data_IF_167325919428
#
_entry.id   IF_167325919428
#
_cell.length_a   1.000
_cell.length_b   1.000
_cell.length_c   1.000
_cell.angle_alpha   90.00
_cell.angle_beta   90.00
_cell.angle_gamma   90.00
#
_symmetry.space_group_name_H-M   'P 1'
#
loop_
_entity.id
_entity.type
_entity.pdbx_description
1 polymer ?
#
# COMPACT_ATOMS: atom_id res chain seq x y z
N UNK A 1 -10.25 -5.82 -16.54
CA UNK A 1 -9.61 -5.01 -16.93
C UNK A 1 -9.37 -4.41 -15.05
N UNK A 2 -9.85 -4.39 -14.10
CA UNK A 2 -9.81 -3.65 -13.04
C UNK A 2 -8.44 -4.84 -12.14
N UNK A 3 -8.65 -5.96 -12.12
CA UNK A 3 -7.46 -6.81 -11.92
C UNK A 3 -6.05 -6.09 -12.45
N UNK A 4 -6.46 -6.40 -13.77
CA UNK A 4 -5.03 -5.75 -14.54
C UNK A 4 -4.32 -4.65 -13.98
N UNK A 5 -5.12 -3.50 -14.02
CA UNK A 5 -4.71 -2.58 -13.43
C UNK A 5 -4.03 -2.54 -12.16
N UNK A 6 -4.72 -3.03 -11.37
CA UNK A 6 -4.57 -3.37 -9.74
C UNK A 6 -3.46 -4.54 -9.34
N UNK A 7 -3.38 -5.15 -10.25
CA UNK A 7 -1.99 -5.95 -10.70
C UNK A 7 -0.83 -4.80 -11.11
N UNK A 8 -0.91 -4.05 -12.10
CA UNK A 8 0.12 -3.50 -12.54
C UNK A 8 0.66 -2.49 -11.39
N UNK A 9 -0.57 -1.62 -10.59
CA UNK A 9 -0.46 -0.96 -9.51
C UNK A 9 0.82 -1.86 -8.46
N UNK A 10 0.05 -2.84 -8.13
CA UNK A 10 0.34 -3.57 -7.15
C UNK A 10 2.32 -3.91 -7.26
N UNK A 11 2.75 -4.43 -8.41
CA UNK A 11 3.84 -4.21 -8.96
C UNK A 11 4.76 -2.58 -8.69
N UNK A 12 4.01 -1.97 -9.02
CA UNK A 12 4.71 -0.31 -9.37
C UNK A 12 4.91 -0.14 -7.48
N UNK A 13 4.32 -0.59 -6.57
CA UNK A 13 4.33 -0.02 -5.15
C UNK A 13 5.27 -0.63 -4.47
N UNK A 14 5.04 -2.34 -5.05
CA UNK A 14 6.32 -3.41 -4.32
C UNK A 14 7.99 -2.97 -4.73
N UNK A 15 7.92 -2.40 -6.02
CA UNK A 15 9.34 -1.95 -6.38
C UNK A 15 10.04 -0.76 -5.60
N UNK A 16 8.88 -0.08 -5.39
CA UNK A 16 9.40 1.91 -5.03
C UNK A 16 9.78 1.40 -4.09
N UNK A 17 9.99 0.96 -2.74
CA UNK A 17 11.09 1.51 -1.78
C UNK A 17 12.34 0.43 -2.14
N UNK A 18 12.68 -0.39 -3.08
CA UNK A 18 13.62 -0.84 -3.90
C UNK A 18 14.18 -0.24 -5.01
N UNK A 19 13.28 1.08 -5.43
CA UNK A 19 13.72 1.34 -6.43
C UNK A 19 15.37 2.47 -6.01
N UNK A 20 16.35 2.33 -7.11
CA UNK A 20 17.39 2.55 -6.97
C UNK A 20 18.70 1.87 -5.86
N UNK A 21 17.97 0.77 -5.54
CA UNK A 21 18.64 -0.18 -4.22
C UNK A 21 18.37 -1.85 -5.35
N UNK A 22 18.15 -1.92 -5.93
CA UNK A 22 18.15 -3.60 -6.50
C UNK A 22 18.21 -3.37 -8.35
N UNK A 23 18.87 -4.90 -8.72
CA UNK A 23 19.25 -4.79 -10.03
C UNK A 23 17.77 -5.25 -10.91
N UNK A 24 17.84 -5.76 -12.29
CA UNK A 24 16.39 -5.61 -13.01
C UNK A 24 16.10 -6.97 -12.68
N UNK A 25 16.65 -8.09 -12.06
CA UNK A 25 16.50 -9.47 -11.55
C UNK A 25 15.34 -9.21 -10.70
N UNK A 26 16.23 -8.94 -9.29
CA UNK A 26 15.83 -8.79 -8.58
C UNK A 26 14.35 -7.75 -8.20
N UNK A 27 14.18 -6.86 -9.07
CA UNK A 27 12.69 -5.74 -9.42
C UNK A 27 11.79 -6.90 -9.69
N UNK A 28 12.25 -7.87 -10.83
CA UNK A 28 10.90 -8.73 -11.57
C UNK A 28 10.42 -9.68 -10.31
N UNK A 29 11.54 -10.12 -9.28
CA UNK A 29 11.18 -11.11 -8.47
C UNK A 29 10.34 -10.19 -7.39
N UNK A 30 10.65 -9.11 -6.80
CA UNK A 30 10.16 -7.81 -6.24
C UNK A 30 8.91 -7.79 -6.48
N UNK A 31 8.35 -7.54 -7.94
CA UNK A 31 7.21 -7.63 -8.48
C UNK A 31 6.26 -8.56 -8.58
N UNK A 32 6.94 -10.00 -9.14
CA UNK A 32 6.06 -11.11 -9.13
C UNK A 32 5.64 -11.37 -7.29
N UNK A 33 6.54 -11.14 -6.04
CA UNK A 33 5.92 -11.31 -4.92
C UNK A 33 5.28 -10.17 -4.37
N UNK A 34 5.16 -8.81 -5.31
CA UNK A 34 3.81 -7.95 -5.08
C UNK A 34 3.15 -7.81 -5.41
N UNK A 35 2.67 -8.48 -6.75
CA UNK A 35 1.45 -9.09 -7.00
C UNK A 35 0.64 -10.47 -6.46
N UNK A 36 1.24 -11.14 -5.68
CA UNK A 36 1.19 -12.67 -4.83
C UNK A 36 0.24 -11.73 -3.45
N UNK A 37 1.29 -11.09 -2.84
CA UNK A 37 0.87 -10.59 -1.35
C UNK A 37 -0.15 -9.65 -1.59
N UNK A 38 -0.50 -8.52 -2.60
CA UNK A 38 -1.19 -7.68 -2.55
C UNK A 38 -2.61 -8.65 -2.84
N UNK A 39 -2.67 -10.09 -3.46
CA UNK A 39 -3.92 -10.58 -4.44
C UNK A 39 -4.01 -10.93 -2.87
N UNK A 40 -3.27 -11.72 -1.69
CA UNK A 40 -3.50 -12.07 -0.46
C UNK A 40 -4.33 -10.93 0.70
N UNK A 41 -4.02 -9.58 0.11
CA UNK A 41 -4.25 -8.58 0.91
C UNK A 41 -5.36 -8.15 0.73
N UNK A 42 -6.25 -8.22 -0.43
CA UNK A 42 -7.15 -7.79 -1.20
C UNK A 42 -8.14 -9.06 -1.06
N UNK A 43 -7.81 -10.17 -1.12
CA UNK A 43 -8.45 -11.30 -0.68
C UNK A 43 -9.21 -11.16 0.73
N UNK A 44 -8.02 -11.30 1.55
CA UNK A 44 -8.46 -11.23 3.22
C UNK A 44 -9.20 -9.63 3.46
N UNK A 45 -9.17 -9.15 3.21
CA UNK A 45 -9.96 -7.59 2.84
C UNK A 45 -11.48 -7.76 3.20
N UNK A 46 -11.77 -8.72 1.84
CA UNK A 46 -12.96 -8.64 1.07
C UNK A 46 -13.53 -9.94 1.97
N UNK A 47 -13.16 -11.04 2.83
CA UNK A 47 -13.34 -11.66 3.55
C UNK A 47 -13.74 -11.24 4.82
N UNK A 48 -13.00 -9.96 5.57
CA UNK A 48 -13.09 -9.08 7.03
C UNK A 48 -14.38 -8.36 6.30
N UNK A 49 -14.54 -8.24 5.56
CA UNK A 49 -15.74 -7.03 5.02
C UNK A 49 -15.64 -5.40 5.40
N UNK A 50 -14.12 -4.74 6.45
CA UNK A 50 -13.84 -4.03 6.29
C UNK A 50 -14.13 -2.96 5.09
N UNK A 51 -14.32 -1.06 5.15
CA UNK A 51 -14.08 -0.80 4.18
C UNK A 51 -13.10 -0.41 3.63
N UNK A 52 -12.38 -0.43 2.54
CA UNK A 52 -11.84 0.31 1.71
C UNK A 52 -11.86 -0.07 0.07
N UNK A 53 -13.12 0.89 -0.34
CA UNK A 53 -13.01 0.81 -1.57
C UNK A 53 -12.17 0.08 -3.03
N UNK A 54 -11.05 0.84 -2.30
CA UNK A 54 -9.97 0.99 -3.44
C UNK A 54 -8.88 0.34 -3.46
N UNK A 55 -9.29 -0.68 -2.36
CA UNK A 55 -8.07 -1.78 -2.06
C UNK A 55 -6.95 -1.14 -1.40
N UNK A 56 -6.90 -0.03 -1.20
CA UNK A 56 -5.33 0.65 -0.45
C UNK A 56 -5.08 0.19 0.48
N UNK A 57 -5.55 -0.36 1.89
CA UNK A 57 -4.16 -1.38 2.41
C UNK A 57 -3.95 -2.67 1.73
N UNK A 58 -4.61 -3.27 1.07
CA UNK A 58 -4.28 -4.72 0.36
C UNK A 58 -3.41 -4.40 -0.62
N UNK A 59 -2.94 -2.79 -0.72
CA UNK A 59 -2.38 -2.94 -2.49
C UNK A 59 -1.24 -1.74 -1.79
N UNK A 60 -1.52 -1.19 -1.32
CA UNK A 60 -0.35 0.30 -0.75
C UNK A 60 0.17 0.11 0.63
N UNK A 61 -0.12 -0.91 1.19
CA UNK A 61 -0.30 -1.07 3.17
C UNK A 61 0.60 -2.42 2.94
N UNK A 62 0.34 -3.39 2.22
CA UNK A 62 0.72 -5.13 2.10
C UNK A 62 1.64 -5.08 0.94
N UNK A 63 1.61 -4.11 -0.07
CA UNK A 63 2.76 -3.96 -1.34
C UNK A 63 4.02 -3.12 -0.82
N UNK A 64 3.44 -2.22 0.17
CA UNK A 64 5.10 -1.52 0.23
C UNK A 64 5.65 -2.08 1.33
N UNK A 65 4.73 -3.04 2.79
CA UNK A 65 5.78 -3.38 3.66
C UNK A 65 6.38 -4.61 2.96
N UNK A 66 5.87 -5.15 1.67
CA UNK A 66 6.62 -6.25 0.69
C UNK A 66 8.03 -5.36 0.53
N UNK A 67 7.80 -4.46 -0.58
CA UNK A 67 9.14 -3.83 -1.00
C UNK A 67 9.98 -3.34 -0.37
N UNK A 68 9.57 -2.86 1.10
CA UNK A 68 10.53 -2.40 1.79
C UNK A 68 11.33 -3.57 2.51
N UNK A 69 10.74 -4.65 3.16
CA UNK A 69 11.21 -5.82 2.90
C UNK A 69 12.16 -6.52 2.29
N UNK A 70 11.98 -6.65 0.87
CA UNK A 70 12.36 -7.32 -0.34
C UNK A 70 13.59 -6.51 -0.30
N UNK A 71 13.16 -5.12 0.12
CA UNK A 71 15.11 -4.23 -0.47
C UNK A 71 15.79 -4.53 0.54
N UNK A 72 15.66 -5.48 2.14
CA UNK A 72 16.65 -5.63 3.07
C UNK A 72 17.17 -6.82 2.33
N UNK A 73 16.53 -7.69 1.55
CA UNK A 73 17.01 -8.96 0.89
C UNK A 73 17.78 -8.89 -0.16
N UNK A 74 17.00 -7.68 -0.93
CA UNK A 74 17.57 -7.75 -2.28
C UNK A 74 18.22 -6.92 -2.90
N UNK A 75 18.81 -6.12 -1.86
CA UNK A 75 19.61 -4.49 -2.29
C UNK A 75 21.39 -4.82 -2.81
N UNK A 76 21.68 -4.31 -3.67
CA UNK A 76 22.41 -5.42 -4.29
C UNK A 76 23.66 -3.46 -5.36
N UNK A 77 22.85 -2.56 -5.50
CA UNK A 77 23.29 -1.47 -5.96
C UNK A 77 22.70 -0.13 -5.02
N UNK A 78 23.75 1.00 -5.77
CA UNK A 78 23.29 2.21 -5.25
C UNK A 78 23.87 2.70 -3.63
N UNK A 79 25.13 1.66 -3.13
CA UNK A 79 25.55 1.55 -1.96
C UNK A 79 24.93 0.63 -1.36
N UNK A 80 23.60 0.08 -1.74
CA UNK A 80 22.82 -0.64 -0.52
C UNK A 80 23.35 -1.94 -0.81
N UNK A 81 23.33 -3.25 0.20
CA UNK A 81 23.39 -4.87 0.57
C UNK A 81 22.55 -5.15 1.07
N UNK A 82 21.60 -6.15 0.37
CA UNK A 82 20.87 -6.78 1.45
C UNK A 82 21.23 -8.16 1.22
N UNK A 83 20.74 -9.13 2.64
CA UNK A 83 20.75 -10.49 2.81
C UNK A 83 21.51 -11.11 1.52
N UNK A 84 20.94 -11.21 0.52
CA UNK A 84 21.49 -12.29 -0.53
C UNK A 84 22.78 -11.87 -1.00
N UNK A 85 23.34 -10.56 -0.61
CA UNK A 85 24.56 -9.91 -1.16
C UNK A 85 25.41 -9.64 0.13
N UNK A 86 25.10 -10.41 1.16
CA UNK A 86 25.99 -10.48 2.34
C UNK A 86 26.01 -9.55 3.77
N UNK A 87 24.74 -8.68 3.32
CA UNK A 87 24.60 -7.99 4.71
C UNK A 87 22.54 -8.25 4.94
N UNK A 88 22.72 -9.63 5.93
CA UNK A 88 21.74 -9.83 6.92
C UNK A 88 21.16 -8.93 7.64
N UNK A 89 21.63 -8.19 8.14
CA UNK A 89 21.40 -7.18 9.14
C UNK A 89 20.57 -6.00 8.60
N UNK A 90 20.28 -5.91 7.09
CA UNK A 90 19.65 -5.07 6.52
C UNK A 90 18.61 -5.24 6.63
N UNK A 91 17.69 -6.52 6.51
CA UNK A 91 16.31 -6.89 7.00
C UNK A 91 15.99 -6.59 7.87
N UNK A 92 16.69 -6.59 9.40
CA UNK A 92 16.42 -6.26 10.40
C UNK A 92 16.46 -4.97 10.09
N UNK A 93 16.85 -3.58 9.49
CA UNK A 93 16.79 -2.69 9.56
C UNK A 93 15.32 -2.02 8.99
N UNK A 94 15.03 -2.57 7.56
CA UNK A 94 13.77 -2.79 7.23
C UNK A 94 12.90 -2.87 7.69
N UNK A 95 12.81 -4.01 8.60
CA UNK A 95 11.57 -4.52 9.53
C UNK A 95 11.29 -3.00 10.99
N UNK A 96 12.10 -3.08 11.23
CA UNK A 96 12.41 -2.00 12.24
C UNK A 96 11.88 -0.37 11.65
N UNK A 97 12.08 0.34 10.50
CA UNK A 97 11.35 1.29 9.19
C UNK A 97 10.15 0.61 9.34
N UNK A 98 9.59 -0.53 8.93
CA UNK A 98 8.21 -0.98 8.52
C UNK A 98 7.28 -0.74 9.93
N UNK A 99 7.96 -1.53 10.95
CA UNK A 99 7.41 -1.07 11.93
C UNK A 99 7.28 -0.04 12.56
N UNK A 100 8.50 1.12 12.62
CA UNK A 100 8.21 2.21 12.85
C UNK A 100 6.96 3.16 11.95
N UNK A 101 6.78 3.22 10.95
CA UNK A 101 5.81 3.89 10.04
C UNK A 101 4.40 3.21 10.11
N UNK A 102 4.65 2.02 10.06
CA UNK A 102 3.43 1.35 10.90
C UNK A 102 2.52 2.27 12.13
N UNK A 103 3.05 2.04 12.99
CA UNK A 103 2.89 2.67 14.16
C UNK A 103 2.70 4.34 14.08
N UNK A 104 4.04 4.96 13.75
CA UNK A 104 3.28 6.63 13.43
C UNK A 104 2.26 6.44 12.21
N UNK A 105 2.18 6.15 11.30
CA UNK A 105 1.24 6.12 10.30
C UNK A 105 -0.18 5.90 10.48
N UNK A 106 -0.23 4.70 11.89
CA UNK A 106 -1.79 3.92 11.99
C UNK A 106 -2.12 5.39 13.36
N UNK A 107 -1.16 5.77 14.48
CA UNK A 107 -1.47 6.26 15.14
C UNK A 107 -1.78 7.80 14.74
N UNK A 108 -1.18 8.41 13.94
CA UNK A 108 -1.43 9.56 13.11
C UNK A 108 -2.75 10.12 12.30
N UNK A 109 -2.95 8.71 11.36
CA UNK A 109 -4.07 8.68 10.56
C UNK A 109 -5.18 8.57 11.82
N UNK A 110 -5.50 8.01 13.29
CA UNK A 110 -6.47 7.78 13.71
C UNK A 110 -6.74 9.46 14.58
N UNK A 111 -5.79 9.65 15.32
CA UNK A 111 -5.60 10.98 15.63
C UNK A 111 -6.20 12.14 14.92
N UNK A 112 -5.34 12.11 13.04
CA UNK A 112 -6.42 13.04 12.78
C UNK A 112 -7.73 12.88 12.14
N UNK A 113 -8.18 11.68 12.04
CA UNK A 113 -9.11 11.40 11.77
C UNK A 113 -10.80 11.42 13.03
N UNK A 114 -10.05 11.41 14.19
CA UNK A 114 -11.02 11.86 15.34
C UNK A 114 -11.20 13.16 15.57
N UNK A 115 -9.97 14.33 15.07
CA UNK A 115 -10.25 15.66 14.83
C UNK A 115 -11.19 15.92 14.21
N UNK A 116 -11.28 15.56 12.37
CA UNK A 116 -11.95 15.40 11.52
C UNK A 116 -13.56 14.68 11.67
N UNK A 117 -13.84 13.87 12.20
CA UNK A 117 -14.80 13.61 12.90
C UNK A 117 -15.46 14.48 13.47
N UNK A 118 -15.24 15.15 14.79
CA UNK A 118 -15.31 16.21 15.93
C UNK A 118 -16.13 16.96 14.70
N UNK A 119 -14.83 17.76 14.17
CA UNK A 119 -15.25 19.50 12.94
C UNK A 119 -16.54 18.87 12.33
N UNK A 120 -16.47 18.01 11.63
CA UNK A 120 -16.74 18.40 9.63
C UNK A 120 -17.56 16.51 9.99
N UNK A 121 -17.68 15.67 10.34
CA UNK A 121 -18.10 14.72 10.49
C UNK A 121 -16.76 13.52 9.66
N UNK A 122 -16.98 12.19 9.28
CA UNK A 122 -16.18 11.30 8.37
C UNK A 122 -16.92 10.64 7.49
N UNK A 123 -18.68 10.74 7.41
CA UNK A 123 -19.23 9.72 6.53
C UNK A 123 -19.86 10.59 6.00
N UNK A 124 -20.37 10.36 4.69
CA UNK A 124 -21.87 11.69 4.26
C UNK A 124 -23.11 10.14 3.97
N UNK A 125 -24.18 10.90 4.26
CA UNK A 125 -24.88 10.03 4.63
C UNK A 125 -25.73 8.76 3.65
N UNK A 126 -26.33 7.47 4.09
CA UNK A 126 -26.65 6.74 2.94
C UNK A 126 -27.22 7.12 1.26
N UNK A 127 -28.18 8.10 1.82
CA UNK A 127 -28.89 8.50 0.48
C UNK A 127 -27.72 8.95 -0.22
N UNK A 128 -27.03 9.84 -0.09
CA UNK A 128 -25.87 10.64 -0.83
C UNK A 128 -24.61 9.74 -1.45
N UNK A 129 -24.35 8.56 -0.75
CA UNK A 129 -23.69 7.66 -0.87
C UNK A 129 -24.04 6.73 -2.38
N UNK A 130 -25.44 6.34 -2.35
CA UNK A 130 -26.26 5.49 -3.16
C UNK A 130 -26.32 7.20 -4.61
N UNK A 131 -26.42 8.34 -4.12
CA UNK A 131 -26.75 8.99 -5.29
C UNK A 131 -25.33 9.25 -6.12
N UNK A 132 -24.47 9.20 -5.43
CA UNK A 132 -22.85 9.35 -5.83
C UNK A 132 -22.51 10.75 -5.37
N UNK A 133 -21.32 10.37 -4.55
CA UNK A 133 -20.49 11.74 -4.50
C UNK A 133 -20.13 12.57 -5.37
N UNK A 134 -20.01 12.21 -6.60
CA UNK A 134 -19.92 13.62 -7.60
C UNK A 134 -20.54 14.45 -7.80
N UNK A 135 -22.39 14.11 -7.58
CA UNK A 135 -23.91 14.58 -7.84
C UNK A 135 -23.84 15.40 -7.00
N UNK A 136 -23.59 14.61 -5.42
CA UNK A 136 -24.19 15.33 -4.38
C UNK A 136 -23.03 16.56 -3.70
N UNK A 137 -21.78 16.04 -3.35
CA UNK A 137 -20.49 16.41 -3.38
C UNK A 137 -19.87 17.75 -4.09
N UNK A 138 -19.98 17.16 -5.75
CA UNK A 138 -19.05 18.02 -6.56
C UNK A 138 -19.98 18.83 -7.74
N UNK A 139 -21.46 18.46 -7.63
CA UNK A 139 -22.67 18.73 -8.71
C UNK A 139 -21.95 18.54 -9.71
N UNK A 140 -21.29 17.43 -10.45
CA UNK A 140 -20.49 17.14 -11.34
C UNK A 140 -21.48 15.91 -11.62
N UNK A 141 -21.08 15.06 -12.90
CA UNK A 141 -21.64 13.85 -13.55
C UNK A 141 -20.25 13.29 -13.86
N UNK A 142 -19.80 11.92 -13.82
CA UNK A 142 -18.27 11.36 -13.56
C UNK A 142 -18.91 10.55 -15.18
N UNK A 143 -19.82 10.37 -15.08
CA UNK A 143 -20.18 9.30 -16.28
C UNK A 143 -21.60 9.54 -16.64
N UNK A 144 -21.93 10.44 -17.93
CA UNK A 144 -22.95 10.82 -18.33
C UNK A 144 -23.54 9.85 -19.29
#
# INVERSE_FOLDING_TARGET
>A
MLGAASGAVAGLVAITPAAGFVGPVSAILIGLGGGAVCYLGVFLKNKMGYDDALDVLGIHGIGGTWGALATGLFASVGGGTGLFFGNPGQVVIQAIGVGATWVFAGVGTFVILKIVDGVVGLRVSKEEEVLGLDLTEHSERAYG
#
